data_IF_001512315643
#
_entry.id   IF_001512315643
#
_cell.length_a   1.000
_cell.length_b   1.000
_cell.length_c   1.000
_cell.angle_alpha   90.00
_cell.angle_beta   90.00
_cell.angle_gamma   90.00
#
_symmetry.space_group_name_H-M   'P 1'
#
loop_
_entity.id
_entity.type
_entity.pdbx_description
1 polymer ?
#
# COMPACT_ATOMS: atom_id res chain seq x y z
N UNK A 1 48.99 -10.56 51.61
CA UNK A 1 49.04 -9.13 51.61
C UNK A 1 49.33 -8.67 50.21
N UNK A 2 48.27 -7.33 49.88
CA UNK A 2 47.99 -6.26 47.99
C UNK A 2 49.34 -6.92 47.29
N UNK A 3 49.07 -6.56 46.00
CA UNK A 3 48.96 -5.60 45.02
C UNK A 3 48.99 -5.58 43.58
N UNK A 4 47.85 -4.55 43.23
CA UNK A 4 47.42 -4.80 41.80
C UNK A 4 48.56 -4.56 40.72
N UNK A 5 47.98 -5.08 39.34
CA UNK A 5 48.37 -4.60 38.41
C UNK A 5 47.26 -4.90 37.56
N UNK A 6 46.51 -4.14 37.15
CA UNK A 6 45.33 -4.40 35.92
C UNK A 6 45.99 -4.07 35.06
N UNK A 7 46.22 -4.79 33.61
CA UNK A 7 46.39 -4.53 32.30
C UNK A 7 45.37 -3.44 31.69
N UNK A 8 46.30 -2.26 30.47
CA UNK A 8 45.59 -1.68 29.76
C UNK A 8 45.19 -2.09 28.69
N UNK A 9 44.03 -1.48 28.44
CA UNK A 9 43.38 -1.30 26.70
C UNK A 9 42.82 -2.37 25.93
N UNK A 10 41.59 -2.54 25.22
CA UNK A 10 41.23 -2.71 24.67
C UNK A 10 39.56 -1.69 24.25
N UNK A 11 39.25 -0.81 23.64
CA UNK A 11 37.99 -0.17 23.39
C UNK A 11 38.03 -0.86 22.13
N UNK A 12 37.33 -1.65 21.30
CA UNK A 12 36.57 -2.43 20.22
C UNK A 12 35.39 -1.81 20.65
N UNK A 13 34.78 -0.81 18.92
CA UNK A 13 33.76 -0.04 18.84
C UNK A 13 32.40 -1.00 18.41
N UNK A 14 31.27 -0.77 18.60
CA UNK A 14 30.12 -1.36 18.59
C UNK A 14 29.77 -1.29 17.50
N UNK A 15 29.07 -2.66 16.73
CA UNK A 15 27.81 -2.35 15.50
C UNK A 15 27.64 -2.59 14.50
N UNK A 16 27.78 -4.11 14.26
CA UNK A 16 27.56 -4.97 13.08
C UNK A 16 26.10 -4.23 12.37
N UNK A 17 25.49 -3.40 11.37
CA UNK A 17 24.81 -2.87 11.17
C UNK A 17 23.55 -3.70 9.92
N UNK A 18 23.45 -5.09 10.74
CA UNK A 18 22.36 -6.00 10.32
C UNK A 18 21.00 -5.24 9.39
N UNK A 19 20.77 -4.79 8.18
CA UNK A 19 19.86 -4.48 7.64
C UNK A 19 18.65 -5.45 7.61
N UNK A 20 17.51 -5.41 8.42
CA UNK A 20 16.73 -6.25 8.54
C UNK A 20 15.72 -5.83 7.41
N UNK A 21 15.91 -6.13 6.35
CA UNK A 21 14.58 -6.50 4.76
C UNK A 21 13.75 -6.90 5.88
N UNK A 22 12.88 -6.04 6.39
CA UNK A 22 11.34 -6.50 7.00
C UNK A 22 10.37 -7.02 5.53
N UNK A 23 10.48 -7.67 5.33
CA UNK A 23 9.79 -8.78 4.08
C UNK A 23 7.96 -8.42 4.88
N UNK A 24 7.19 -7.39 4.85
CA UNK A 24 6.15 -7.91 5.37
C UNK A 24 5.33 -8.50 4.42
N UNK A 25 5.53 -9.73 4.71
CA UNK A 25 4.40 -11.06 4.52
C UNK A 25 2.77 -10.39 4.65
N UNK A 26 2.07 -9.37 3.54
CA UNK A 26 1.32 -9.11 3.43
C UNK A 26 -0.38 -10.41 3.60
N UNK A 27 -0.82 -10.45 4.44
CA UNK A 27 -1.73 -11.22 4.43
C UNK A 27 -2.77 -11.24 3.35
N UNK A 28 -2.46 -12.26 2.53
CA UNK A 28 -3.86 -12.53 1.38
C UNK A 28 -4.71 -12.48 1.59
N UNK A 29 -5.23 -11.22 1.94
CA UNK A 29 -7.12 -11.08 2.33
C UNK A 29 -7.64 -10.98 0.65
N UNK A 30 -8.54 -11.90 0.36
CA UNK A 30 -9.43 -11.44 -0.07
C UNK A 30 -10.59 -10.56 0.57
N UNK A 31 -10.88 -9.47 -0.46
CA UNK A 31 -12.09 -8.26 0.00
C UNK A 31 -12.88 -7.93 -1.11
N UNK A 32 -14.00 -7.70 -1.02
CA UNK A 32 -14.82 -6.82 -1.75
C UNK A 32 -14.82 -5.83 -2.18
N UNK A 33 -14.66 -5.90 -3.54
CA UNK A 33 -14.84 -4.33 -3.97
C UNK A 33 -16.40 -4.03 -4.48
N UNK A 34 -16.45 -2.86 -3.82
CA UNK A 34 -18.11 -2.20 -4.02
C UNK A 34 -18.08 -1.99 -5.40
N UNK A 35 -19.62 -1.67 -5.84
CA UNK A 35 -19.96 -1.59 -6.87
C UNK A 35 -19.30 -0.26 -7.39
N UNK A 36 -19.28 -0.36 -8.78
CA UNK A 36 -18.31 1.15 -9.28
C UNK A 36 -17.76 1.73 -8.80
N UNK A 37 -16.65 0.74 -8.24
CA UNK A 37 -15.44 1.17 -7.16
C UNK A 37 -14.80 2.27 -8.53
N UNK A 38 -13.59 3.17 -8.17
CA UNK A 38 -12.86 3.87 -8.59
C UNK A 38 -11.74 2.82 -8.57
N UNK A 39 -11.03 3.08 -9.78
CA UNK A 39 -9.52 2.46 -9.95
C UNK A 39 -9.16 2.19 -11.17
N UNK A 40 -7.79 2.96 -10.27
CA UNK A 40 -6.47 3.25 -11.08
C UNK A 40 -5.69 2.37 -11.76
N UNK A 41 -5.18 2.46 -13.14
CA UNK A 41 -3.54 1.23 -13.46
C UNK A 41 -2.78 1.74 -13.07
N UNK A 42 -2.70 2.95 -12.52
CA UNK A 42 -1.21 3.81 -12.25
C UNK A 42 -1.29 4.06 -10.97
N UNK A 43 0.06 4.00 -10.45
CA UNK A 43 0.01 4.32 -8.56
C UNK A 43 0.60 5.47 -7.85
N UNK A 44 1.12 6.27 -9.01
CA UNK A 44 1.43 7.59 -8.99
C UNK A 44 0.25 8.34 -8.90
N UNK A 45 -0.72 8.23 -9.93
CA UNK A 45 -1.81 8.97 -10.12
C UNK A 45 -3.06 8.70 -9.04
N UNK A 46 -3.29 7.66 -8.38
CA UNK A 46 -3.74 6.68 -7.43
C UNK A 46 -3.02 7.57 -6.19
N UNK A 47 -1.67 7.88 -6.16
CA UNK A 47 -1.08 8.40 -4.69
C UNK A 47 -1.27 9.82 -4.75
N UNK A 48 -1.47 10.42 -6.05
CA UNK A 48 -1.63 12.11 -6.18
C UNK A 48 -3.24 12.21 -6.12
N UNK A 49 -4.17 11.61 -6.53
CA UNK A 49 -5.46 11.66 -5.57
C UNK A 49 -6.22 11.45 -4.65
N UNK A 50 -5.28 9.87 -3.74
CA UNK A 50 -5.19 9.71 -3.02
C UNK A 50 -4.68 11.13 -1.22
N UNK A 51 -3.96 11.96 -2.34
CA UNK A 51 -3.43 12.98 -1.26
C UNK A 51 -4.61 14.16 -1.34
N UNK A 52 -5.16 13.81 -2.32
CA UNK A 52 -6.31 15.04 -1.94
C UNK A 52 -7.67 14.68 -2.90
N UNK A 53 -9.24 15.19 -1.97
CA UNK A 53 -10.03 14.13 -1.76
C UNK A 53 -11.02 15.48 -3.21
N UNK A 54 -10.14 16.62 -3.21
CA UNK A 54 -11.23 17.16 -3.44
C UNK A 54 -10.74 17.24 -5.51
N UNK A 55 -9.23 16.70 -5.58
CA UNK A 55 -9.44 16.24 -6.54
C UNK A 55 -9.31 14.36 -6.92
N UNK A 56 -9.59 13.94 -6.08
CA UNK A 56 -10.29 12.42 -6.20
C UNK A 56 -11.75 12.23 -6.89
N UNK A 57 -12.47 13.49 -6.13
CA UNK A 57 -14.34 13.72 -6.60
C UNK A 57 -13.89 14.07 -7.95
N UNK A 58 -13.26 15.25 -7.96
CA UNK A 58 -13.07 15.78 -9.88
C UNK A 58 -12.79 14.34 -10.85
N UNK A 59 -11.77 13.76 -10.34
CA UNK A 59 -11.29 12.75 -10.94
C UNK A 59 -12.73 11.42 -11.17
N UNK A 60 -12.97 10.78 -9.89
CA UNK A 60 -14.20 10.31 -10.10
C UNK A 60 -15.61 10.59 -11.15
N UNK A 61 -15.73 11.73 -10.96
CA UNK A 61 -17.04 12.71 -11.72
C UNK A 61 -16.42 12.18 -14.00
N UNK A 62 -15.27 12.61 -13.84
CA UNK A 62 -14.77 12.31 -15.25
C UNK A 62 -14.73 10.59 -15.66
N UNK A 63 -14.38 9.75 -14.20
CA UNK A 63 -14.16 8.53 -15.05
C UNK A 63 -15.74 7.99 -15.13
N UNK A 64 -16.58 8.64 -14.52
CA UNK A 64 -18.56 8.05 -14.50
C UNK A 64 -18.58 8.10 -15.96
N UNK A 65 -18.18 9.46 -16.57
CA UNK A 65 -18.34 9.77 -17.83
C UNK A 65 -18.04 8.82 -18.74
N UNK A 66 -16.09 8.90 -18.29
CA UNK A 66 -15.57 8.17 -19.24
C UNK A 66 -14.32 7.64 -18.71
N UNK A 67 -13.72 6.78 -18.95
CA UNK A 67 -12.50 6.19 -18.36
C UNK A 67 -11.64 6.36 -19.20
N UNK A 68 -10.40 7.27 -18.17
CA UNK A 68 -9.33 7.84 -18.52
C UNK A 68 -8.06 7.01 -18.95
N UNK A 69 -7.13 7.45 -18.99
CA UNK A 69 -6.00 6.87 -19.20
C UNK A 69 -5.67 6.10 -18.30
N UNK A 70 -5.56 6.76 -16.75
CA UNK A 70 -4.96 6.16 -15.54
C UNK A 70 -6.12 5.41 -15.00
N UNK A 71 -7.50 6.09 -14.62
CA UNK A 71 -8.61 5.72 -14.14
C UNK A 71 -9.64 5.27 -15.00
N UNK A 72 -10.72 4.66 -13.91
CA UNK A 72 -11.76 3.47 -14.62
C UNK A 72 -12.50 2.99 -13.77
N UNK A 73 -14.21 3.11 -13.93
CA UNK A 73 -14.94 2.51 -13.03
C UNK A 73 -14.93 0.98 -13.36
N UNK A 74 -14.91 0.42 -11.91
CA UNK A 74 -15.19 -1.15 -11.93
C UNK A 74 -16.20 -1.52 -11.61
N UNK A 75 -17.43 -2.29 -12.49
CA UNK A 75 -19.18 -2.33 -12.69
C UNK A 75 -19.52 -3.61 -12.52
N UNK A 76 -19.01 -4.77 -12.10
CA UNK A 76 -19.30 -5.54 -11.05
C UNK A 76 -18.83 -5.37 -9.54
N UNK A 77 -19.53 -5.53 -8.31
CA UNK A 77 -18.55 -5.91 -7.18
C UNK A 77 -17.83 -7.17 -7.40
N UNK A 78 -16.21 -7.13 -7.02
CA UNK A 78 -15.39 -8.52 -7.43
C UNK A 78 -14.70 -8.75 -6.19
N UNK A 79 -14.79 -9.72 -5.74
CA UNK A 79 -13.59 -10.39 -4.94
C UNK A 79 -12.27 -10.00 -5.46
N UNK A 80 -11.14 -9.48 -4.69
CA UNK A 80 -10.26 -9.09 -5.27
C UNK A 80 -9.25 -9.30 -4.28
N UNK A 81 -7.68 -9.17 -4.45
CA UNK A 81 -6.50 -10.29 -3.41
C UNK A 81 -5.90 -8.47 -3.23
N UNK A 82 -5.77 -8.48 -2.54
CA UNK A 82 -5.28 -7.41 -2.09
C UNK A 82 -3.52 -7.35 -1.42
N UNK A 83 -2.80 -7.12 -1.79
CA UNK A 83 -1.39 -7.02 -2.10
C UNK A 83 -0.87 -6.08 -1.34
N UNK A 84 -1.28 -4.86 -0.75
CA UNK A 84 -0.73 -3.78 -0.15
C UNK A 84 -1.76 -2.40 0.66
N UNK A 85 -1.68 -2.26 1.66
CA UNK A 85 -2.18 -1.53 1.96
C UNK A 85 -1.56 0.26 2.67
N UNK A 86 -2.36 1.23 1.92
CA UNK A 86 -1.00 2.71 2.05
C UNK A 86 -2.30 3.94 3.16
N UNK A 87 -2.38 3.42 3.36
CA UNK A 87 -3.83 3.88 4.19
C UNK A 87 -4.79 4.54 3.74
N UNK A 88 -4.88 5.37 2.64
CA UNK A 88 -5.89 6.30 1.86
C UNK A 88 -6.25 5.67 0.59
N UNK A 89 -5.12 4.73 0.09
CA UNK A 89 -5.07 3.79 -1.27
C UNK A 89 -4.74 2.41 -0.89
N UNK A 90 -5.25 1.62 -1.85
CA UNK A 90 -4.79 0.22 -1.32
C UNK A 90 -4.47 -0.59 -2.84
N UNK A 91 -3.26 -1.10 -3.28
CA UNK A 91 -3.23 -2.14 -4.58
C UNK A 91 -3.56 -3.74 -3.82
N UNK A 92 -4.34 -3.59 -5.23
CA UNK A 92 -4.79 -4.75 -5.22
C UNK A 92 -4.50 -5.82 -6.80
N UNK A 93 -4.92 -7.11 -6.39
CA UNK A 93 -4.45 -8.13 -8.18
C UNK A 93 -6.35 -8.73 -8.76
N UNK A 94 -6.16 -8.08 -9.83
CA UNK A 94 -7.44 -8.42 -10.56
C UNK A 94 -7.15 -9.15 -11.27
N UNK A 95 -7.64 -10.31 -12.00
CA UNK A 95 -7.44 -10.61 -13.61
C UNK A 95 -6.07 -10.75 -14.37
N UNK A 96 -5.17 -11.27 -13.19
CA UNK A 96 -3.74 -10.98 -13.28
C UNK A 96 -3.08 -9.66 -13.57
N UNK A 97 -3.67 -8.74 -13.17
CA UNK A 97 -3.50 -7.15 -13.17
C UNK A 97 -3.17 -6.67 -11.81
N UNK A 98 -2.34 -5.95 -11.74
CA UNK A 98 -2.26 -5.07 -10.57
C UNK A 98 -2.64 -3.86 -10.32
N UNK A 99 -3.34 -3.18 -9.97
CA UNK A 99 -4.68 -2.20 -9.81
C UNK A 99 -4.71 -1.49 -8.28
N UNK A 100 -4.96 -0.16 -8.44
CA UNK A 100 -5.19 0.62 -7.16
C UNK A 100 -6.50 1.30 -7.01
N UNK A 101 -6.74 1.52 -6.00
CA UNK A 101 -7.77 1.60 -5.52
C UNK A 101 -8.01 2.49 -4.18
N UNK A 102 -9.18 3.48 -3.55
CA UNK A 102 -8.99 4.26 -2.61
C UNK A 102 -9.84 3.35 -1.26
N UNK A 103 -9.29 3.46 -0.10
CA UNK A 103 -9.82 2.22 1.15
C UNK A 103 -11.56 2.37 1.15
N UNK A 104 -11.84 3.56 0.83
CA UNK A 104 -13.40 3.93 0.81
C UNK A 104 -14.34 2.89 -0.16
N UNK A 105 -13.70 2.18 -1.02
CA UNK A 105 -14.47 1.14 -1.96
C UNK A 105 -14.32 -0.02 -1.73
N UNK A 106 -13.47 -0.13 -0.28
CA UNK A 106 -13.54 -1.72 0.02
C UNK A 106 -14.45 -2.21 1.40
N UNK A 107 -15.04 -3.14 0.63
CA UNK A 107 -16.29 -3.86 1.84
C UNK A 107 -15.69 -4.86 2.35
N UNK A 108 -15.46 -4.51 3.78
CA UNK A 108 -15.25 -6.25 4.57
C UNK A 108 -15.95 -6.91 3.98
N UNK A 109 -15.68 -8.59 3.69
CA UNK A 109 -16.17 -9.74 3.70
C UNK A 109 -17.02 -10.04 5.05
N UNK A 110 -18.22 -10.01 4.89
CA UNK A 110 -19.50 -10.51 5.98
C UNK A 110 -19.06 -12.39 5.74
#
# INVERSE_FOLDING_TARGET
MSCFVKFCLTATLLLGSTTLLAETANSESLVQLEQAAHVCNDEQEAKRLAANDHLREMAKALVEFKATKYCFILQPSVLVRLLEHHGSYVKFSHDNKVLYTFSEHLQSAN
#
